data_IF_779220169166
#
_entry.id   IF_779220169166
#
_cell.length_a   1.000
_cell.length_b   1.000
_cell.length_c   1.000
_cell.angle_alpha   90.00
_cell.angle_beta   90.00
_cell.angle_gamma   90.00
#
_symmetry.space_group_name_H-M   'P 1'
#
loop_
_entity.id
_entity.type
_entity.pdbx_description
1 polymer ?
#
# COMPACT_ATOMS: atom_id res chain seq x y z
N UNK A 1 -34.02 26.22 -5.22
CA UNK A 1 -32.72 25.78 -4.64
C UNK A 1 -32.33 24.38 -5.33
N UNK A 2 -31.27 24.98 -6.23
CA UNK A 2 -30.35 24.14 -7.60
C UNK A 2 -30.28 22.49 -6.89
N UNK A 3 -30.53 21.71 -7.20
CA UNK A 3 -30.11 20.40 -7.07
C UNK A 3 -28.36 20.19 -7.68
N UNK A 4 -27.53 20.55 -6.55
CA UNK A 4 -26.00 19.71 -7.41
C UNK A 4 -25.58 18.85 -8.05
N UNK A 5 -25.60 18.96 -9.31
CA UNK A 5 -24.93 17.50 -10.55
C UNK A 5 -24.42 16.74 -9.34
N UNK A 6 -24.92 15.33 -9.64
CA UNK A 6 -24.35 14.00 -8.85
C UNK A 6 -22.66 13.91 -9.79
N UNK A 7 -22.04 14.37 -10.29
CA UNK A 7 -20.83 14.66 -10.88
C UNK A 7 -19.84 16.01 -9.77
N UNK A 8 -20.25 16.62 -9.45
CA UNK A 8 -20.03 17.66 -8.53
C UNK A 8 -19.57 16.89 -6.93
N UNK A 9 -20.57 16.33 -6.75
CA UNK A 9 -20.47 15.32 -5.56
C UNK A 9 -19.51 13.97 -5.40
N UNK A 10 -18.94 13.84 -6.98
CA UNK A 10 -17.81 12.58 -6.66
C UNK A 10 -16.40 13.62 -6.53
N UNK A 11 -16.69 14.95 -7.16
CA UNK A 11 -15.66 16.30 -7.11
C UNK A 11 -14.96 16.69 -5.67
N UNK A 12 -16.02 16.66 -4.72
CA UNK A 12 -15.92 16.92 -3.43
C UNK A 12 -15.22 15.46 -2.44
N UNK A 13 -15.00 14.39 -2.90
CA UNK A 13 -14.13 13.64 -2.45
C UNK A 13 -12.73 13.84 -2.92
N UNK A 14 -12.48 13.84 -3.99
CA UNK A 14 -11.33 14.16 -4.86
C UNK A 14 -10.44 15.32 -3.96
N UNK A 15 -11.33 16.66 -3.02
CA UNK A 15 -10.48 17.61 -2.52
C UNK A 15 -10.12 17.00 -1.16
N UNK A 16 -9.92 15.30 -1.08
CA UNK A 16 -8.93 15.13 0.77
C UNK A 16 -7.35 14.20 -0.31
N UNK A 17 -7.46 14.49 -1.51
CA UNK A 17 -6.01 14.69 -2.18
C UNK A 17 -5.02 15.96 -1.07
N UNK A 18 -5.26 16.09 -0.12
CA UNK A 18 -4.04 17.07 -0.03
C UNK A 18 -2.95 16.81 -0.68
N UNK A 19 -2.25 17.72 -1.85
CA UNK A 19 -0.81 17.40 -2.10
C UNK A 19 -0.19 17.93 -0.80
N UNK A 20 0.04 16.35 -0.27
CA UNK A 20 1.54 16.22 0.68
C UNK A 20 2.29 16.85 -0.28
N UNK A 21 3.01 17.92 0.17
CA UNK A 21 4.40 18.34 -0.53
C UNK A 21 5.54 17.74 0.07
N UNK A 22 6.02 16.91 -0.62
CA UNK A 22 7.25 16.04 0.33
C UNK A 22 8.46 17.14 -0.09
N UNK A 23 8.40 18.40 1.16
CA UNK A 23 9.53 19.05 0.84
C UNK A 23 10.84 18.08 1.03
N UNK A 24 11.68 17.84 0.04
CA UNK A 24 13.11 17.00 0.06
C UNK A 24 13.66 16.78 1.71
N UNK A 25 13.40 16.02 2.33
CA UNK A 25 14.44 15.72 3.71
C UNK A 25 15.34 15.45 3.37
N UNK A 26 16.88 15.80 3.80
CA UNK A 26 18.29 15.51 3.72
C UNK A 26 18.10 13.73 3.87
N UNK A 27 19.20 13.39 2.95
CA UNK A 27 19.12 12.14 2.93
C UNK A 27 20.04 11.73 4.48
N UNK A 28 19.58 11.06 5.14
CA UNK A 28 20.19 10.66 6.45
C UNK A 28 20.68 9.60 6.27
N UNK A 29 21.87 8.67 6.78
CA UNK A 29 22.43 7.27 6.81
C UNK A 29 21.46 6.50 7.20
N UNK A 30 21.10 5.93 7.29
CA UNK A 30 20.14 4.34 8.16
C UNK A 30 20.75 4.02 9.60
N UNK A 31 19.63 4.50 10.68
CA UNK A 31 20.23 4.01 11.93
C UNK A 31 20.88 5.85 12.57
N UNK A 32 20.71 7.02 11.91
CA UNK A 32 21.25 7.81 12.77
C UNK A 32 19.95 8.58 13.31
N UNK A 33 19.12 8.24 13.59
CA UNK A 33 17.60 8.96 13.96
C UNK A 33 17.68 10.10 15.26
N UNK A 34 17.60 10.98 15.52
CA UNK A 34 17.33 11.65 16.80
C UNK A 34 16.39 10.69 17.87
N UNK A 35 15.94 10.89 19.08
CA UNK A 35 15.14 10.61 20.22
C UNK A 35 13.83 10.84 19.30
N UNK A 36 13.79 11.76 19.32
CA UNK A 36 12.39 11.95 18.60
C UNK A 36 11.56 10.70 17.55
N UNK A 37 12.52 10.95 16.44
CA UNK A 37 12.58 10.39 15.21
C UNK A 37 12.42 8.46 15.60
N UNK A 38 13.19 8.50 16.68
CA UNK A 38 13.65 6.89 16.94
C UNK A 38 12.19 6.41 17.45
N UNK A 39 11.63 7.02 18.45
CA UNK A 39 10.27 6.73 19.37
C UNK A 39 9.39 6.79 18.62
N UNK A 40 9.22 7.84 17.56
CA UNK A 40 8.06 7.86 16.57
C UNK A 40 8.18 6.62 15.84
N UNK A 41 9.08 6.04 15.18
CA UNK A 41 9.59 4.57 14.39
C UNK A 41 9.09 3.48 15.15
N UNK A 42 8.95 3.43 16.84
CA UNK A 42 9.07 2.61 17.64
C UNK A 42 7.24 2.59 18.00
N UNK A 43 6.67 3.40 18.01
CA UNK A 43 5.61 3.82 17.75
C UNK A 43 4.84 3.11 16.66
N UNK A 44 4.91 3.46 15.43
CA UNK A 44 4.50 3.04 14.15
C UNK A 44 4.92 1.61 14.02
N UNK A 45 6.47 1.37 14.28
CA UNK A 45 6.26 -0.44 14.43
C UNK A 45 5.37 -1.07 15.27
N UNK A 46 5.17 -0.87 16.53
CA UNK A 46 4.17 -1.20 17.41
C UNK A 46 2.41 -1.29 16.72
N UNK A 47 2.44 0.02 16.01
CA UNK A 47 1.04 0.01 15.04
C UNK A 47 0.90 -0.91 14.09
N UNK A 48 2.25 -1.12 13.17
CA UNK A 48 1.89 -2.18 12.30
C UNK A 48 1.83 -3.71 13.00
N UNK A 49 2.43 -3.77 14.08
CA UNK A 49 2.66 -5.11 15.06
C UNK A 49 1.60 -5.47 15.42
N UNK A 50 -0.11 -4.84 15.72
CA UNK A 50 -0.84 -4.71 16.31
C UNK A 50 -1.70 -5.32 15.28
N UNK A 51 -1.56 -5.22 14.36
CA UNK A 51 -2.24 -5.53 13.06
C UNK A 51 -2.31 -6.68 12.57
N UNK A 52 -2.90 -7.46 12.81
CA UNK A 52 -2.74 -9.09 12.32
C UNK A 52 -3.71 -9.36 10.80
N UNK A 53 -4.92 -8.66 10.97
CA UNK A 53 -5.79 -8.77 9.76
C UNK A 53 -6.43 -7.35 9.56
N UNK A 54 -6.43 -6.91 8.68
CA UNK A 54 -6.90 -5.61 8.08
C UNK A 54 -7.62 -5.60 6.64
N UNK A 55 -8.86 -4.55 6.60
CA UNK A 55 -9.72 -4.35 5.34
C UNK A 55 -10.09 -3.18 5.51
N UNK A 56 -10.45 -2.65 4.46
CA UNK A 56 -10.32 -1.40 3.65
C UNK A 56 -10.92 -1.06 2.45
N UNK A 57 -11.52 0.00 2.04
CA UNK A 57 -11.84 0.01 0.55
C UNK A 57 -10.16 1.03 0.21
N UNK A 58 -9.62 1.04 -1.07
CA UNK A 58 -9.10 1.61 -1.52
C UNK A 58 -9.14 2.50 -2.58
N UNK A 59 -8.49 3.83 -3.46
CA UNK A 59 -8.30 4.48 -4.11
C UNK A 59 -6.35 4.46 -5.00
N UNK A 60 -6.44 3.80 -5.90
CA UNK A 60 -5.00 3.87 -6.67
C UNK A 60 -5.25 4.96 -7.76
N UNK A 61 -4.23 6.08 -7.59
CA UNK A 61 -3.45 6.00 -8.81
C UNK A 61 -2.57 6.14 -9.57
N UNK A 62 -2.57 5.40 -10.51
CA UNK A 62 -1.40 5.05 -11.36
C UNK A 62 -0.43 6.48 -12.07
N UNK A 63 0.67 6.11 -12.44
CA UNK A 63 1.57 6.87 -12.62
C UNK A 63 1.20 8.11 -14.01
N UNK A 64 0.25 7.16 -14.46
CA UNK A 64 -0.57 8.08 -16.09
C UNK A 64 -1.36 8.99 -15.66
N UNK A 65 -1.95 8.99 -14.11
CA UNK A 65 -2.80 9.62 -13.72
C UNK A 65 -4.27 8.48 -14.04
N UNK A 66 -4.73 7.35 -14.53
CA UNK A 66 -5.77 6.66 -14.59
C UNK A 66 -5.88 6.68 -12.87
N UNK A 67 -7.41 6.30 -12.24
CA UNK A 67 -8.04 5.86 -11.32
C UNK A 67 -8.72 4.58 -11.49
N UNK A 68 -7.73 3.68 -10.22
CA UNK A 68 -9.18 2.54 -9.81
C UNK A 68 -9.32 2.65 -8.52
N UNK A 69 -10.23 1.52 -8.24
CA UNK A 69 -10.93 1.31 -6.57
C UNK A 69 -10.98 -0.15 -6.61
N UNK A 70 -11.12 -0.34 -5.12
CA UNK A 70 -11.97 -1.49 -5.15
C UNK A 70 -11.57 -1.82 -3.22
N UNK A 71 -11.33 -3.03 -2.99
CA UNK A 71 -11.22 -3.79 -1.37
C UNK A 71 -9.56 -4.20 -1.39
N UNK A 72 -9.46 -3.36 -0.21
CA UNK A 72 -8.11 -3.73 0.61
C UNK A 72 -7.79 -5.34 1.46
N UNK A 73 -7.27 -6.13 1.36
CA UNK A 73 -7.40 -7.18 2.69
C UNK A 73 -5.64 -7.12 3.01
N UNK A 74 -5.31 -7.28 3.45
CA UNK A 74 -4.52 -7.58 4.87
C UNK A 74 -4.75 -8.89 5.52
N UNK A 75 -3.52 -10.11 5.60
CA UNK A 75 -3.35 -10.87 6.73
C UNK A 75 -1.99 -10.93 7.02
N UNK A 76 -1.22 -10.36 8.13
CA UNK A 76 0.38 -10.65 8.87
C UNK A 76 0.09 -12.13 9.14
N UNK A 77 1.12 -12.57 8.83
CA UNK A 77 2.52 -12.66 7.94
C UNK A 77 2.36 -12.76 6.22
N UNK A 78 2.53 -11.80 5.20
CA UNK A 78 2.74 -12.49 3.97
C UNK A 78 1.92 -12.21 2.99
N UNK A 79 0.60 -12.70 3.34
CA UNK A 79 -0.60 -11.82 2.89
C UNK A 79 -1.50 -10.70 2.63
N UNK A 80 -1.65 -10.69 1.22
CA UNK A 80 -2.59 -9.54 1.25
C UNK A 80 -3.31 -9.53 -0.43
N UNK A 81 -4.25 -8.91 -0.81
CA UNK A 81 -5.03 -8.99 -1.84
C UNK A 81 -5.71 -7.68 -1.76
N UNK A 82 -5.53 -7.02 -3.40
CA UNK A 82 -6.02 -5.78 -3.74
C UNK A 82 -7.37 -6.56 -4.90
N UNK A 83 -8.83 -6.90 -4.85
CA UNK A 83 -10.11 -6.69 -4.99
C UNK A 83 -10.19 -5.36 -6.07
N UNK A 84 -9.97 -5.41 -7.48
CA UNK A 84 -10.65 -3.95 -7.90
C UNK A 84 -11.60 -4.01 -8.63
N UNK A 85 -12.41 -2.90 -8.28
CA UNK A 85 -14.06 -2.93 -9.05
C UNK A 85 -13.85 -2.96 -10.48
N UNK A 86 -14.83 -3.32 -11.22
CA UNK A 86 -15.50 -3.08 -12.27
C UNK A 86 -15.24 -1.55 -12.89
N UNK A 87 -14.75 -0.79 -14.32
CA UNK A 87 -14.33 -2.18 -15.12
C UNK A 87 -12.82 -2.91 -15.26
N UNK A 88 -11.85 -2.94 -13.88
CA UNK A 88 -11.10 -3.09 -13.64
C UNK A 88 -10.84 -4.87 -13.56
N UNK A 89 -10.43 -5.43 -14.79
CA UNK A 89 -9.91 -7.14 -14.49
C UNK A 89 -9.46 -7.63 -13.56
N UNK A 90 -8.16 -6.57 -12.77
CA UNK A 90 -7.05 -7.06 -11.98
C UNK A 90 -7.65 -7.52 -10.57
N UNK A 91 -7.02 -8.63 -10.08
CA UNK A 91 -6.64 -8.86 -9.20
C UNK A 91 -5.23 -9.24 -8.48
N UNK A 92 -4.94 -8.69 -7.72
CA UNK A 92 -3.43 -9.19 -7.10
C UNK A 92 -3.27 -9.92 -5.57
N UNK A 93 -2.58 -10.85 -5.45
CA UNK A 93 -3.07 -11.68 -4.23
C UNK A 93 -1.05 -12.05 -3.80
N UNK A 94 -0.85 -11.45 -2.50
CA UNK A 94 0.58 -11.92 -2.12
C UNK A 94 0.39 -13.13 -1.12
N UNK A 95 1.36 -14.24 -1.68
CA UNK A 95 1.32 -15.67 -0.81
C UNK A 95 2.60 -15.98 -0.90
N UNK A 96 2.88 -16.42 0.26
CA UNK A 96 3.87 -17.92 0.03
C UNK A 96 5.42 -17.10 -0.28
N UNK A 97 5.12 -15.92 0.00
CA UNK A 97 6.53 -15.00 0.00
C UNK A 97 6.55 -14.39 -1.78
N UNK A 98 5.03 -13.94 -2.49
CA UNK A 98 5.47 -13.91 -3.58
C UNK A 98 3.76 -12.89 -3.90
N UNK A 99 3.94 -12.23 -4.91
CA UNK A 99 2.98 -11.60 -5.56
C UNK A 99 2.65 -11.75 -7.30
N UNK A 100 1.29 -12.05 -7.15
CA UNK A 100 0.44 -12.82 -8.50
C UNK A 100 -0.65 -11.64 -8.91
N UNK A 101 -0.66 -10.84 -9.80
CA UNK A 101 -0.88 -10.29 -10.98
C UNK A 101 -2.06 -10.98 -11.76
N UNK A 102 -3.46 -11.41 -11.33
CA UNK A 102 -4.37 -11.49 -12.37
C UNK A 102 -4.82 -10.48 -13.26
N UNK A 103 -4.72 -10.76 -14.92
CA UNK A 103 -5.70 -9.99 -15.07
C UNK A 103 -6.88 -11.06 -16.38
N UNK A 104 -7.67 -10.57 -15.60
CA UNK A 104 -8.71 -11.68 -15.89
C UNK A 104 -9.48 -11.35 -17.73
N UNK A 105 -9.08 -10.15 -18.22
CA UNK A 105 -9.55 -9.76 -19.71
C UNK A 105 -8.64 -10.35 -20.54
N UNK A 106 -7.25 -10.49 -20.13
CA UNK A 106 -6.31 -10.82 -20.98
C UNK A 106 -5.52 -12.50 -20.85
N UNK A 107 -6.31 -13.09 -19.55
CA UNK A 107 -6.63 -14.50 -18.73
C UNK A 107 -5.03 -14.97 -18.90
N UNK A 108 -4.49 -13.86 -18.03
CA UNK A 108 -3.41 -13.58 -17.90
C UNK A 108 -2.30 -13.74 -16.40
N UNK A 109 -1.35 -14.54 -15.49
CA UNK A 109 -1.34 -14.51 -14.56
C UNK A 109 0.32 -14.37 -14.42
N UNK A 110 0.78 -12.87 -13.68
CA UNK A 110 2.39 -12.83 -13.44
C UNK A 110 2.51 -12.69 -12.58
N UNK A 111 3.82 -13.39 -12.08
CA UNK A 111 4.52 -13.60 -10.30
C UNK A 111 5.75 -13.22 -10.22
N UNK A 112 6.07 -12.26 -9.02
CA UNK A 112 7.22 -11.49 -8.78
C UNK A 112 7.22 -12.22 -7.76
N UNK A 113 8.83 -12.25 -6.59
CA UNK A 113 9.02 -12.36 -5.43
C UNK A 113 8.73 -10.96 -5.03
N UNK A 114 7.76 -11.69 -3.24
CA UNK A 114 7.31 -10.03 -2.53
C UNK A 114 8.71 -9.53 -1.78
N UNK A 115 9.60 -9.97 -2.05
CA UNK A 115 10.95 -9.23 -1.13
C UNK A 115 11.40 -8.14 -2.69
N UNK A 116 11.00 -8.36 -3.83
CA UNK A 116 11.50 -7.60 -4.54
C UNK A 116 10.48 -6.39 -4.46
N UNK A 117 9.79 -6.03 -3.68
CA UNK A 117 8.69 -4.91 -3.74
C UNK A 117 8.89 -4.52 -1.91
N UNK A 118 9.00 -3.16 -2.64
CA UNK A 118 8.75 -2.39 -1.23
C UNK A 118 7.69 -2.67 -0.18
N UNK A 119 6.48 -3.35 -0.28
CA UNK A 119 5.53 -3.86 -0.15
C UNK A 119 5.73 -5.12 1.09
N UNK A 120 6.95 -5.47 1.22
CA UNK A 120 7.85 -6.37 2.55
C UNK A 120 7.35 -5.51 3.40
N UNK A 121 7.93 -4.61 3.55
CA UNK A 121 7.62 -3.80 5.04
C UNK A 121 6.62 -3.80 5.64
N UNK A 122 5.81 -3.84 4.66
CA UNK A 122 4.13 -3.99 5.67
C UNK A 122 3.82 -5.54 5.75
N UNK A 123 4.40 -6.30 5.39
CA UNK A 123 3.66 -7.90 5.33
C UNK A 123 5.04 -8.69 6.50
N UNK A 124 5.78 -7.97 7.11
CA UNK A 124 6.81 -8.92 7.94
C UNK A 124 6.25 -9.36 8.73
N UNK A 125 6.88 -10.34 9.33
CA UNK A 125 6.13 -11.03 10.85
C UNK A 125 5.80 -10.01 12.16
N UNK A 126 7.43 -8.98 11.78
CA UNK A 126 7.82 -8.65 12.83
C UNK A 126 8.38 -7.54 12.30
N UNK A 127 7.96 -6.25 12.34
CA UNK A 127 8.19 -5.00 11.83
C UNK A 127 8.85 -4.10 12.46
N UNK A 128 10.21 -3.72 12.22
CA UNK A 128 11.35 -2.64 13.06
C UNK A 128 11.70 -1.73 11.86
N UNK A 129 11.19 -0.70 12.29
CA UNK A 129 10.95 0.15 11.34
C UNK A 129 12.69 1.24 11.43
N UNK A 130 12.88 1.21 12.77
CA UNK A 130 13.69 1.70 13.99
C UNK A 130 15.10 1.12 13.21
N UNK A 131 15.49 -0.10 12.83
CA UNK A 131 16.48 -1.23 12.92
C UNK A 131 16.44 -1.49 11.22
N UNK A 132 15.35 -1.42 10.61
CA UNK A 132 15.26 -1.97 8.95
C UNK A 132 15.90 -0.87 8.17
N UNK A 133 16.64 -1.62 7.84
CA UNK A 133 18.09 -1.22 6.94
C UNK A 133 17.22 -0.49 5.91
N UNK A 134 16.38 -0.98 4.55
CA UNK A 134 15.11 0.04 4.33
C UNK A 134 14.53 1.21 4.42
N UNK A 135 14.50 1.52 5.24
CA UNK A 135 14.25 3.07 5.85
C UNK A 135 15.00 3.74 6.13
N UNK A 136 14.99 4.95 4.78
CA UNK A 136 15.73 5.93 4.81
C UNK A 136 15.41 7.32 5.66
N UNK A 137 14.12 7.80 6.03
CA UNK A 137 14.19 8.45 6.94
C UNK A 137 12.83 8.33 7.25
N UNK A 138 12.30 9.54 9.13
CA UNK A 138 10.77 9.76 8.75
C UNK A 138 11.03 11.06 9.11
N UNK A 139 9.08 11.46 9.02
CA UNK A 139 9.10 13.09 8.83
C UNK A 139 7.79 13.15 9.78
N UNK A 140 8.09 14.33 10.32
CA UNK A 140 6.83 14.70 11.03
C UNK A 140 5.96 15.55 10.85
N UNK A 141 4.77 15.61 10.17
CA UNK A 141 3.78 16.82 9.60
C UNK A 141 2.67 17.24 10.27
N UNK A 142 2.07 18.32 10.62
CA UNK A 142 0.94 18.49 11.15
C UNK A 142 -0.08 17.61 10.60
N UNK A 143 -0.75 16.71 11.54
CA UNK A 143 -1.73 15.55 11.41
C UNK A 143 -1.26 14.48 10.68
N UNK A 144 0.37 14.22 10.46
CA UNK A 144 0.66 13.12 9.85
C UNK A 144 2.02 12.70 9.79
N UNK A 145 2.31 11.42 10.30
CA UNK A 145 3.62 10.63 9.95
C UNK A 145 4.05 10.00 8.76
N UNK A 146 5.24 10.50 8.16
CA UNK A 146 5.86 9.71 6.83
C UNK A 146 6.93 8.86 7.05
N UNK A 147 6.99 8.01 6.63
CA UNK A 147 7.88 7.11 7.01
C UNK A 147 8.30 7.08 5.25
N UNK A 148 9.44 7.25 4.85
CA UNK A 148 10.64 6.59 3.30
C UNK A 148 11.21 5.44 3.62
N UNK A 149 10.70 4.11 2.71
CA UNK A 149 11.54 3.24 2.31
C UNK A 149 12.02 2.75 1.48
N UNK A 150 12.93 2.21 0.48
CA UNK A 150 13.45 1.23 -0.27
C UNK A 150 13.21 0.06 -0.41
N UNK A 151 12.50 -0.23 -1.68
CA UNK A 151 12.91 -2.13 -1.60
C UNK A 151 14.59 -1.99 -1.58
N UNK A 152 14.87 -3.89 -0.61
CA UNK A 152 15.59 -4.48 0.44
C UNK A 152 16.51 -5.24 -0.21
N UNK A 153 16.26 -5.23 -1.86
CA UNK A 153 17.10 -5.66 -2.67
C UNK A 153 18.36 -4.67 -3.55
N UNK A 154 19.22 -5.88 -4.47
CA UNK A 154 19.72 -5.05 -5.17
C UNK A 154 19.26 -4.96 -6.42
N UNK A 155 17.74 -5.75 -6.92
CA UNK A 155 16.92 -6.08 -8.31
C UNK A 155 16.14 -4.70 -8.27
N UNK A 156 15.77 -4.43 -7.51
CA UNK A 156 15.03 -2.74 -6.99
C UNK A 156 15.07 -1.95 -6.42
N UNK A 157 15.03 -0.93 -7.60
CA UNK A 157 15.41 0.66 -6.97
C UNK A 157 14.12 1.13 -6.69
N UNK A 158 12.80 0.58 -6.55
CA UNK A 158 11.49 0.82 -6.04
C UNK A 158 11.85 1.43 -4.58
N UNK A 159 10.91 2.43 -4.63
CA UNK A 159 11.14 3.58 -3.15
C UNK A 159 9.26 3.72 -2.76
N UNK A 160 9.26 3.16 -1.22
CA UNK A 160 7.94 3.41 -1.23
C UNK A 160 7.87 4.57 0.14
N UNK A 161 6.76 5.20 0.12
CA UNK A 161 6.36 6.12 1.11
C UNK A 161 5.42 5.75 1.84
N UNK A 162 5.31 5.52 3.34
CA UNK A 162 4.00 5.70 4.28
C UNK A 162 3.92 6.34 4.82
N UNK A 163 2.36 6.85 4.71
CA UNK A 163 1.84 8.01 5.56
C UNK A 163 0.33 7.54 6.11
N UNK A 164 1.15 7.90 7.85
CA UNK A 164 0.09 7.87 8.93
C UNK A 164 -0.72 8.54 9.29
N UNK A 165 -1.64 8.72 10.01
CA UNK A 165 -2.40 9.86 10.25
C UNK A 165 -1.36 9.83 12.19
N UNK A 166 -1.72 11.49 12.37
CA UNK A 166 -1.01 11.39 14.02
C UNK A 166 -1.87 12.90 14.81
N UNK A 167 -2.12 12.42 15.74
CA UNK A 167 -1.85 12.09 16.93
C UNK A 167 -2.17 10.06 16.95
N UNK A 168 -3.40 9.97 16.54
CA UNK A 168 -4.02 8.85 16.38
C UNK A 168 -2.95 8.26 14.87
N UNK A 169 -2.46 7.07 15.43
CA UNK A 169 -2.05 6.60 14.08
C UNK A 169 -2.85 5.16 13.73
N UNK A 170 -2.81 5.71 12.24
CA UNK A 170 -3.62 4.61 11.18
C UNK A 170 -3.25 4.79 9.88
N UNK A 171 -2.54 3.94 9.20
CA UNK A 171 -2.02 3.88 7.77
C UNK A 171 -2.78 4.22 7.20
N UNK A 172 -2.55 5.73 6.02
CA UNK A 172 -4.02 6.14 5.69
C UNK A 172 -3.41 5.73 3.95
N UNK A 173 -2.35 6.20 3.55
CA UNK A 173 -1.34 5.79 1.83
C UNK A 173 -0.57 5.35 2.37
N UNK A 174 -0.02 4.98 0.54
CA UNK A 174 1.37 4.80 0.62
C UNK A 174 1.61 5.00 -0.38
N UNK A 175 2.90 5.51 -1.47
CA UNK A 175 2.89 5.68 -2.35
C UNK A 175 4.39 4.58 -3.27
N UNK A 176 4.61 4.21 -3.67
CA UNK A 176 5.38 3.20 -4.78
C UNK A 176 6.33 4.47 -5.80
N UNK A 177 7.71 4.54 -5.53
CA UNK A 177 7.94 5.17 -7.02
C UNK A 177 8.89 4.24 -7.22
N UNK A 178 8.38 2.97 -8.87
CA UNK A 178 9.43 2.48 -9.43
C UNK A 178 10.94 3.20 -9.78
N UNK A 179 11.12 1.97 -11.42
CA UNK A 179 12.50 2.46 -11.51
C UNK A 179 12.28 3.37 -12.71
N UNK A 180 11.49 3.45 -13.40
CA UNK A 180 11.30 4.63 -14.23
C UNK A 180 10.79 5.76 -13.66
N UNK A 181 10.70 5.92 -12.51
CA UNK A 181 10.31 7.46 -11.72
C UNK A 181 8.71 7.45 -11.96
N UNK A 182 7.86 6.54 -12.06
CA UNK A 182 6.70 6.39 -11.98
C UNK A 182 6.13 6.58 -10.58
N UNK A 183 5.16 6.98 -10.24
CA UNK A 183 4.62 7.24 -8.61
C UNK A 183 3.14 6.46 -8.67
N UNK A 184 2.89 5.52 -8.01
CA UNK A 184 1.92 4.69 -7.90
C UNK A 184 1.28 4.93 -6.67
N UNK A 185 -0.01 5.71 -6.21
CA UNK A 185 0.09 6.30 -5.07
C UNK A 185 -1.55 5.26 -4.66
N UNK A 186 -1.76 4.82 -3.41
CA UNK A 186 -2.47 3.72 -2.56
C UNK A 186 -3.34 4.37 -1.75
N UNK A 187 -4.34 5.50 -1.50
CA UNK A 187 -5.52 5.67 -0.05
C UNK A 187 -6.21 4.77 0.12
N UNK A 188 -6.15 4.60 1.94
CA UNK A 188 -7.45 3.66 1.98
C UNK A 188 -8.46 4.60 3.04
N UNK A 189 -9.46 3.58 2.97
CA UNK A 189 -10.31 4.67 3.93
C UNK A 189 -11.56 3.15 4.44
N UNK A 190 -12.10 3.72 5.40
CA UNK A 190 -13.10 2.46 6.64
C UNK A 190 -11.97 1.33 6.95
N UNK A 191 -10.95 1.70 7.09
CA UNK A 191 -10.26 0.49 8.14
C UNK A 191 -10.68 0.24 8.63
N UNK A 192 -10.63 -1.29 8.74
CA UNK A 192 -11.27 -2.05 10.31
C UNK A 192 -10.54 -3.51 10.26
N UNK A 193 -9.77 -3.54 11.66
CA UNK A 193 -9.07 -4.44 11.86
C UNK A 193 -9.21 -5.41 12.67
N UNK A 194 -8.46 -6.89 12.69
CA UNK A 194 -9.10 -7.92 14.25
C UNK A 194 -10.44 -8.87 13.39
N UNK A 195 -10.35 -8.59 11.97
CA UNK A 195 -11.23 -9.70 11.37
C UNK A 195 -11.58 -10.81 11.22
N UNK A 196 -12.42 -11.84 10.95
CA UNK A 196 -12.08 -13.40 10.83
C UNK A 196 -11.81 -13.22 9.46
N UNK A 197 -11.00 -13.49 8.64
CA UNK A 197 -11.07 -13.37 7.10
C UNK A 197 -11.14 -15.32 6.16
N UNK A 198 -12.24 -15.21 5.67
CA UNK A 198 -12.15 -16.33 4.92
C UNK A 198 -11.01 -17.24 4.34
N UNK A 199 -11.34 -18.60 4.62
CA UNK A 199 -10.48 -19.03 4.08
C UNK A 199 -9.72 -19.12 2.33
N UNK A 200 -8.91 -19.10 1.64
CA UNK A 200 -8.91 -19.05 0.30
C UNK A 200 -9.06 -17.45 0.14
N UNK A 201 -9.78 -16.69 0.73
CA UNK A 201 -9.50 -15.13 -0.03
C UNK A 201 -7.97 -15.05 -0.45
N UNK A 202 -6.56 -15.20 0.14
CA UNK A 202 -5.42 -15.56 -0.41
C UNK A 202 -4.70 -16.10 -1.68
N UNK A 203 -5.90 -17.07 -1.94
CA UNK A 203 -5.61 -18.39 -2.49
C UNK A 203 -4.62 -17.78 -3.99
N UNK A 204 -3.71 -18.89 -4.17
CA UNK A 204 -3.09 -18.10 -5.79
C UNK A 204 -4.02 -18.32 -7.00
N UNK A 205 -4.19 -17.15 -7.33
CA UNK A 205 -5.14 -16.87 -8.79
C UNK A 205 -4.35 -18.09 -9.77
N UNK A 206 -5.59 -18.39 -10.35
CA UNK A 206 -5.38 -19.33 -11.56
C UNK A 206 -5.61 -18.48 -12.67
N UNK A 207 -5.64 -19.09 -14.20
CA UNK A 207 -6.03 -18.41 -15.18
C UNK A 207 -7.04 -19.00 -15.86
N UNK A 208 -8.05 -18.64 -16.49
CA UNK A 208 -9.25 -19.04 -16.23
C UNK A 208 -9.10 -20.22 -17.03
N UNK A 209 -10.10 -21.26 -16.77
CA UNK A 209 -10.40 -22.60 -17.98
C UNK A 209 -10.79 -22.33 -19.25
N UNK A 210 -9.80 -22.72 -20.23
CA UNK A 210 -10.54 -21.74 -21.44
C UNK A 210 -11.77 -22.40 -21.96
N UNK A 211 -13.16 -21.22 -22.10
CA UNK A 211 -14.33 -21.89 -22.30
C UNK A 211 -13.87 -22.37 -23.85
N UNK A 212 -14.19 -23.64 -23.77
CA UNK A 212 -13.75 -24.53 -25.28
C UNK A 212 -14.96 -23.92 -25.97
N UNK A 213 -14.87 -23.21 -27.37
CA UNK A 213 -15.85 -22.53 -27.84
C UNK A 213 -17.09 -23.91 -28.49
N UNK A 214 -18.15 -23.96 -27.75
CA UNK A 214 -18.93 -25.14 -28.71
C UNK A 214 -19.22 -24.04 -30.22
#
# INVERSE_FOLDING_TARGET
MSELNPIMRRLAILAAFAAITVLGGATRYPGTYSPAEAANLDKLSAYLNSIHTLKSNFVQLSPEGEMAQGEFTLSRPGKLRFGYNPPSAVLIVATDGSIYVKNARLNTVDRTSLSDTPLDILLNRDVDLRHNTAVTGIEEQPGAMIVHARANTTRSQSNITLVFTYPAIELRQWMVKDNQGGVTTVALSGVQTGLALPEGLFAVPTKDAGQKAK
#
